data_IF_473119339915
#
_entry.id   IF_473119339915
#
_cell.length_a   1.000
_cell.length_b   1.000
_cell.length_c   1.000
_cell.angle_alpha   90.00
_cell.angle_beta   90.00
_cell.angle_gamma   90.00
#
_symmetry.space_group_name_H-M   'P 1'
#
loop_
_entity.id
_entity.type
_entity.pdbx_description
1 polymer ?
#
# COMPACT_ATOMS: atom_id res chain seq x y z
N UNK A 1 -27.53 28.99 72.65
CA UNK A 1 -27.11 27.77 71.83
C UNK A 1 -27.46 27.84 70.74
N UNK A 2 -26.48 27.47 70.04
CA UNK A 2 -26.31 27.45 68.27
C UNK A 2 -26.83 25.83 67.79
N UNK A 3 -27.56 26.06 66.77
CA UNK A 3 -28.19 24.58 65.99
C UNK A 3 -27.07 23.82 65.35
N UNK A 4 -27.38 22.57 65.85
CA UNK A 4 -26.74 21.60 65.18
C UNK A 4 -27.19 21.36 63.33
N UNK A 5 -25.84 21.08 62.38
CA UNK A 5 -26.13 21.11 61.46
C UNK A 5 -26.62 19.63 61.24
N UNK A 6 -27.53 19.06 60.35
CA UNK A 6 -27.79 18.01 59.65
C UNK A 6 -27.17 17.29 58.57
N UNK A 7 -26.17 16.37 58.70
CA UNK A 7 -25.75 15.40 57.68
C UNK A 7 -26.79 15.04 56.82
N UNK A 8 -26.41 15.53 55.18
CA UNK A 8 -27.50 14.37 54.38
C UNK A 8 -26.51 13.30 54.23
N UNK A 9 -26.58 12.15 54.61
CA UNK A 9 -26.00 11.00 53.88
C UNK A 9 -26.55 10.07 52.97
N UNK A 10 -25.66 10.77 51.49
CA UNK A 10 -26.78 10.69 50.14
C UNK A 10 -26.36 9.32 49.97
N UNK A 11 -26.98 8.16 50.24
CA UNK A 11 -26.67 6.54 49.28
C UNK A 11 -26.23 6.47 48.29
N UNK A 12 -25.56 5.84 47.79
CA UNK A 12 -24.89 5.69 46.18
C UNK A 12 -25.78 4.89 45.88
N UNK A 13 -25.84 5.22 44.49
CA UNK A 13 -26.82 4.96 43.48
C UNK A 13 -26.48 3.74 42.51
N UNK A 14 -26.38 2.17 43.08
CA UNK A 14 -25.76 1.35 42.08
C UNK A 14 -25.93 1.09 40.43
N UNK A 15 -24.71 1.37 40.55
CA UNK A 15 -24.56 1.30 38.68
C UNK A 15 -24.08 -0.08 38.20
N UNK A 16 -24.55 -1.10 38.32
CA UNK A 16 -24.92 -2.27 37.68
C UNK A 16 -25.52 -2.45 36.20
N UNK A 17 -26.29 -1.33 35.59
CA UNK A 17 -25.96 -1.48 34.16
C UNK A 17 -25.27 -1.25 33.56
N UNK A 18 -24.22 -1.07 33.33
CA UNK A 18 -22.74 -0.28 32.44
C UNK A 18 -22.37 -1.73 32.11
N UNK A 19 -21.89 -2.11 32.89
CA UNK A 19 -21.06 -3.64 32.63
C UNK A 19 -21.58 -4.72 31.50
N UNK A 20 -22.72 -4.89 31.85
CA UNK A 20 -23.35 -5.83 30.67
C UNK A 20 -23.68 -5.22 29.08
N UNK A 21 -24.12 -4.05 29.18
CA UNK A 21 -24.33 -3.30 27.77
C UNK A 21 -22.87 -3.54 27.27
N UNK A 22 -21.42 -3.68 27.59
CA UNK A 22 -19.90 -3.58 27.04
C UNK A 22 -20.16 -4.60 26.61
N UNK A 23 -19.83 -5.45 27.39
CA UNK A 23 -20.42 -6.69 27.43
C UNK A 23 -20.76 -7.80 25.99
N UNK A 24 -22.29 -6.77 25.93
CA UNK A 24 -22.98 -7.16 24.35
C UNK A 24 -22.73 -6.86 23.39
N UNK A 25 -21.97 -5.23 23.72
CA UNK A 25 -21.70 -4.74 22.19
C UNK A 25 -20.26 -5.72 21.66
N UNK A 26 -19.21 -5.91 22.20
CA UNK A 26 -18.50 -7.07 22.31
C UNK A 26 -19.03 -8.20 21.77
N UNK A 27 -20.02 -8.75 21.82
CA UNK A 27 -20.59 -10.21 22.08
C UNK A 27 -21.22 -10.01 20.24
N UNK A 28 -21.45 -8.88 19.94
CA UNK A 28 -22.63 -8.61 18.59
C UNK A 28 -20.86 -7.76 17.71
N UNK A 29 -19.71 -7.64 18.26
CA UNK A 29 -18.71 -6.92 17.06
C UNK A 29 -18.07 -8.46 16.76
N UNK A 30 -17.85 -9.20 17.49
CA UNK A 30 -17.42 -10.08 17.43
C UNK A 30 -18.39 -11.63 16.20
N UNK A 31 -19.55 -11.48 16.34
CA UNK A 31 -20.64 -12.40 15.74
C UNK A 31 -20.48 -11.74 13.96
N UNK A 32 -20.45 -10.45 14.33
CA UNK A 32 -20.50 -9.58 13.43
C UNK A 32 -18.93 -9.45 12.05
N UNK A 33 -18.20 -9.82 12.95
CA UNK A 33 -16.45 -9.86 12.35
C UNK A 33 -16.34 -11.48 11.92
N UNK A 34 -16.86 -12.33 12.43
CA UNK A 34 -17.34 -13.97 11.99
C UNK A 34 -18.16 -13.88 10.96
N UNK A 35 -18.77 -13.49 10.61
CA UNK A 35 -19.79 -13.65 9.49
C UNK A 35 -19.24 -12.99 8.53
N UNK A 36 -18.43 -11.66 8.18
CA UNK A 36 -18.12 -10.99 7.47
C UNK A 36 -16.68 -12.14 6.94
N UNK A 37 -15.98 -12.40 7.86
CA UNK A 37 -14.98 -13.79 7.61
C UNK A 37 -15.24 -14.98 6.97
N UNK A 38 -16.36 -15.36 7.09
CA UNK A 38 -17.12 -16.31 6.22
C UNK A 38 -17.29 -15.83 4.94
N UNK A 39 -17.97 -14.95 4.85
CA UNK A 39 -19.11 -14.00 3.46
C UNK A 39 -17.36 -14.04 2.60
N UNK A 40 -16.57 -13.07 3.36
CA UNK A 40 -15.22 -13.02 2.68
C UNK A 40 -14.28 -14.72 1.90
N UNK A 41 -14.84 -15.33 2.73
CA UNK A 41 -13.83 -17.03 2.12
C UNK A 41 -15.02 -17.65 1.36
N UNK A 42 -16.17 -17.61 1.53
CA UNK A 42 -17.13 -17.89 0.37
C UNK A 42 -16.91 -17.08 -1.17
N UNK A 43 -17.18 -16.21 -0.73
CA UNK A 43 -16.72 -15.14 -1.97
C UNK A 43 -15.63 -15.51 -2.82
N UNK A 44 -14.93 -15.55 -2.19
CA UNK A 44 -13.05 -16.14 -2.82
C UNK A 44 -13.84 -17.67 -3.54
N UNK A 45 -14.35 -19.12 -2.46
CA UNK A 45 -14.51 -19.74 -3.67
C UNK A 45 -15.26 -19.86 -4.41
N UNK A 46 -16.31 -18.69 -4.94
CA UNK A 46 -16.93 -18.23 -6.13
C UNK A 46 -16.49 -17.78 -7.07
N UNK A 47 -14.70 -17.18 -7.10
CA UNK A 47 -13.72 -16.98 -8.24
C UNK A 47 -14.00 -18.21 -8.74
N UNK A 48 -13.97 -18.42 -9.74
CA UNK A 48 -13.83 -19.63 -11.16
C UNK A 48 -11.85 -19.24 -11.19
N UNK A 49 -11.06 -20.19 -11.20
CA UNK A 49 -9.35 -20.11 -11.64
C UNK A 49 -9.62 -19.51 -13.35
N UNK A 50 -10.21 -18.49 -13.38
CA UNK A 50 -9.76 -17.59 -14.78
C UNK A 50 -8.49 -17.07 -15.13
N UNK A 51 -7.63 -17.03 -15.89
CA UNK A 51 -6.40 -16.39 -16.41
C UNK A 51 -6.74 -14.52 -16.09
N UNK A 52 -7.54 -14.65 -16.57
CA UNK A 52 -7.78 -12.87 -17.01
C UNK A 52 -9.08 -12.75 -15.35
N UNK A 53 -8.15 -12.00 -14.42
CA UNK A 53 -8.82 -11.65 -13.40
C UNK A 53 -9.64 -10.28 -13.76
N UNK A 54 -10.91 -9.86 -13.84
CA UNK A 54 -11.96 -8.94 -14.04
C UNK A 54 -11.70 -8.13 -12.63
N UNK A 55 -11.44 -7.50 -12.70
CA UNK A 55 -11.68 -6.01 -11.57
C UNK A 55 -12.70 -6.63 -10.39
N UNK A 56 -14.12 -6.48 -10.74
CA UNK A 56 -14.58 -7.72 -9.48
C UNK A 56 -14.17 -8.57 -8.68
N UNK A 57 -13.82 -9.39 -9.58
CA UNK A 57 -12.82 -10.59 -8.72
C UNK A 57 -11.48 -9.45 -7.73
N UNK A 58 -10.85 -8.94 -8.81
CA UNK A 58 -9.66 -8.29 -7.95
C UNK A 58 -10.37 -7.70 -6.82
N UNK A 59 -11.44 -7.11 -6.84
CA UNK A 59 -11.55 -6.04 -5.67
C UNK A 59 -12.50 -6.82 -4.63
N UNK A 60 -13.22 -8.06 -5.03
CA UNK A 60 -13.65 -9.48 -4.27
C UNK A 60 -11.98 -9.94 -2.95
N UNK A 61 -11.66 -9.73 -4.32
CA UNK A 61 -9.68 -10.91 -3.52
C UNK A 61 -9.29 -9.55 -2.74
N UNK A 62 -9.07 -8.66 -2.99
CA UNK A 62 -8.67 -7.31 -2.13
C UNK A 62 -9.70 -6.67 -0.79
N UNK A 63 -10.94 -6.95 -0.90
CA UNK A 63 -12.23 -6.52 0.12
C UNK A 63 -11.42 -7.88 1.17
N UNK A 64 -11.37 -9.19 0.46
CA UNK A 64 -11.54 -10.09 1.43
C UNK A 64 -10.08 -10.73 2.18
N UNK A 65 -9.09 -10.01 1.61
CA UNK A 65 -7.56 -9.96 1.86
C UNK A 65 -7.17 -8.37 2.58
N UNK A 66 -7.44 -7.38 2.83
CA UNK A 66 -7.24 -6.11 3.19
C UNK A 66 -8.68 -5.52 3.43
N UNK A 67 -9.81 -6.27 3.83
CA UNK A 67 -10.80 -5.47 4.19
C UNK A 67 -11.36 -5.15 5.82
N UNK A 68 -11.55 -4.32 6.72
CA UNK A 68 -11.51 -3.82 7.99
C UNK A 68 -11.98 -5.42 9.00
N UNK A 69 -12.85 -6.36 8.45
CA UNK A 69 -12.97 -7.01 8.78
C UNK A 69 -12.51 -8.51 8.30
N UNK A 70 -11.34 -8.43 7.53
CA UNK A 70 -10.28 -9.50 7.54
C UNK A 70 -9.12 -9.68 8.12
N UNK A 71 -9.64 -11.37 8.75
CA UNK A 71 -8.72 -11.95 9.58
C UNK A 71 -7.80 -12.40 8.70
N UNK A 72 -7.70 -12.53 7.47
CA UNK A 72 -7.20 -13.34 6.76
C UNK A 72 -5.83 -12.83 6.77
N UNK A 73 -5.48 -10.90 6.38
CA UNK A 73 -4.17 -10.95 6.78
C UNK A 73 -3.05 -11.30 7.60
N UNK A 74 -4.10 -11.45 8.65
CA UNK A 74 -3.41 -11.53 10.04
C UNK A 74 -2.82 -12.84 9.52
N UNK A 75 -3.63 -13.97 9.50
CA UNK A 75 -3.53 -15.92 9.03
C UNK A 75 -2.39 -15.87 7.92
N UNK A 76 -2.52 -14.81 7.01
CA UNK A 76 -1.21 -14.58 6.16
C UNK A 76 0.10 -14.58 6.79
N UNK A 77 0.06 -13.62 7.45
CA UNK A 77 1.30 -13.37 7.84
C UNK A 77 1.97 -14.59 8.71
N UNK A 78 1.43 -15.46 9.35
CA UNK A 78 1.63 -17.13 10.03
C UNK A 78 1.57 -18.15 9.23
N UNK A 79 1.00 -18.42 8.00
CA UNK A 79 0.12 -19.49 7.35
C UNK A 79 0.14 -19.20 5.80
N UNK A 80 0.57 -18.24 5.26
CA UNK A 80 -0.09 -17.77 3.93
C UNK A 80 0.08 -19.00 2.69
N UNK A 81 1.30 -20.04 3.26
CA UNK A 81 1.31 -21.01 2.56
C UNK A 81 0.16 -22.24 1.95
N UNK A 82 -0.74 -22.13 3.07
CA UNK A 82 -1.91 -23.03 3.27
C UNK A 82 -3.03 -22.87 3.35
N UNK A 83 -3.12 -21.62 3.80
CA UNK A 83 -4.93 -20.73 3.76
C UNK A 83 -5.38 -20.60 1.83
N UNK A 84 -4.13 -20.32 1.06
CA UNK A 84 -4.90 -19.76 -0.08
C UNK A 84 -3.98 -20.56 -0.98
N UNK A 85 -5.43 -20.89 -2.11
CA UNK A 85 -4.96 -21.33 -3.08
C UNK A 85 -3.86 -20.51 -4.20
N UNK A 86 -2.52 -21.28 -4.13
CA UNK A 86 -1.97 -20.32 -4.59
C UNK A 86 -1.80 -19.69 -6.10
N UNK A 87 -2.85 -19.56 -6.54
CA UNK A 87 -3.47 -18.34 -7.63
C UNK A 87 -3.90 -16.88 -6.81
N UNK A 88 -4.37 -17.08 -6.27
CA UNK A 88 -4.66 -15.80 -5.22
C UNK A 88 -3.69 -14.92 -4.68
N UNK A 89 -2.49 -15.96 -3.89
CA UNK A 89 -1.52 -15.51 -3.75
C UNK A 89 -0.34 -14.49 -4.80
N UNK A 90 -0.05 -15.56 -5.92
CA UNK A 90 0.39 -14.73 -7.46
C UNK A 90 -0.21 -13.35 -7.63
N UNK A 91 -1.53 -13.46 -7.54
CA UNK A 91 -2.46 -12.41 -8.38
C UNK A 91 -2.18 -10.95 -7.13
N UNK A 92 -2.06 -11.34 -6.06
CA UNK A 92 -1.95 -10.81 -4.95
C UNK A 92 -0.59 -9.84 -4.68
N UNK A 93 0.72 -10.75 -4.66
CA UNK A 93 2.01 -10.30 -4.74
C UNK A 93 2.01 -9.51 -6.18
N UNK A 94 1.04 -9.40 -7.34
CA UNK A 94 1.16 -9.02 -8.56
C UNK A 94 0.73 -7.30 -8.20
N UNK A 95 -0.32 -7.52 -7.86
CA UNK A 95 -1.12 -6.04 -7.26
C UNK A 95 0.57 -5.49 -5.87
N UNK A 96 0.61 -6.02 -5.08
CA UNK A 96 1.50 -5.43 -3.92
C UNK A 96 2.71 -5.02 -4.99
N UNK A 97 2.99 -5.71 -5.96
CA UNK A 97 4.45 -5.11 -7.16
C UNK A 97 3.84 -3.93 -7.89
N UNK A 98 2.76 -3.82 -7.88
CA UNK A 98 2.13 -2.87 -8.72
C UNK A 98 2.46 -1.31 -8.03
N UNK A 99 1.99 -1.70 -6.50
CA UNK A 99 1.94 -0.79 -5.33
C UNK A 99 3.25 0.05 -5.23
N UNK A 100 4.25 -0.96 -5.52
CA UNK A 100 5.56 -0.80 -5.05
C UNK A 100 6.09 0.19 -5.90
N UNK A 101 5.52 -0.18 -7.22
CA UNK A 101 5.45 0.78 -8.23
C UNK A 101 5.20 2.11 -8.41
N UNK A 102 4.12 2.33 -7.51
CA UNK A 102 3.30 3.56 -7.72
C UNK A 102 4.11 4.23 -6.46
N UNK A 103 4.65 4.08 -5.62
CA UNK A 103 4.76 4.76 -4.19
C UNK A 103 6.59 4.88 -4.82
N UNK A 104 6.91 4.53 -5.64
CA UNK A 104 8.32 5.05 -6.17
C UNK A 104 8.48 5.92 -7.03
N UNK A 105 7.49 6.25 -7.67
CA UNK A 105 6.27 7.09 -8.93
C UNK A 105 6.45 8.16 -7.92
N UNK A 106 5.24 8.30 -6.99
CA UNK A 106 5.07 8.89 -5.89
C UNK A 106 6.44 9.97 -5.38
N UNK A 107 7.29 8.88 -5.00
CA UNK A 107 8.23 9.87 -4.01
C UNK A 107 9.38 10.71 -5.46
N UNK A 108 8.84 10.67 -6.19
CA UNK A 108 9.95 11.73 -7.33
C UNK A 108 8.90 12.54 -7.85
N UNK A 109 7.44 12.62 -8.03
CA UNK A 109 6.31 13.35 -8.26
C UNK A 109 5.80 14.50 -6.64
N UNK A 110 5.98 13.96 -6.04
CA UNK A 110 5.64 14.44 -4.77
C UNK A 110 4.08 14.37 -4.45
N UNK A 111 3.54 13.15 -4.72
CA UNK A 111 2.26 13.55 -4.61
C UNK A 111 1.68 14.41 -5.32
N UNK A 112 1.34 14.36 -6.57
CA UNK A 112 0.80 15.50 -7.64
C UNK A 112 -0.67 16.12 -7.30
N UNK A 113 -1.02 17.02 -6.32
CA UNK A 113 -2.33 17.27 -5.96
C UNK A 113 -2.86 17.50 -7.23
N UNK A 114 -4.07 16.64 -7.39
CA UNK A 114 -4.45 16.38 -9.04
C UNK A 114 -5.15 15.42 -9.15
N UNK A 115 -6.02 15.51 -10.67
CA UNK A 115 -6.31 14.54 -11.32
C UNK A 115 -5.97 14.83 -12.70
N UNK A 116 -4.52 14.28 -12.87
CA UNK A 116 -3.92 14.68 -14.11
C UNK A 116 -4.60 13.49 -14.73
N UNK A 117 -4.19 14.17 -16.30
CA UNK A 117 -5.00 13.41 -17.72
C UNK A 117 -4.04 12.33 -17.89
N UNK A 118 -4.45 11.21 -18.21
CA UNK A 118 -3.37 10.34 -18.75
C UNK A 118 -2.01 10.32 -19.63
N UNK A 119 -2.31 10.89 -20.18
CA UNK A 119 -1.18 11.40 -21.11
C UNK A 119 0.02 12.23 -20.15
N UNK A 120 -0.20 13.16 -19.12
CA UNK A 120 0.81 13.80 -18.10
C UNK A 120 1.26 12.78 -17.64
N UNK A 121 0.61 11.90 -16.89
CA UNK A 121 0.99 10.61 -16.24
C UNK A 121 1.79 9.65 -17.05
N UNK A 122 1.91 9.43 -17.90
CA UNK A 122 2.71 8.74 -19.04
C UNK A 122 4.23 9.40 -19.31
N UNK A 123 3.78 10.41 -19.23
CA UNK A 123 5.24 11.89 -18.98
C UNK A 123 6.36 11.65 -18.29
N UNK A 124 5.22 12.14 -17.25
CA UNK A 124 5.80 11.73 -15.73
C UNK A 124 6.50 10.22 -15.30
N UNK A 125 6.00 9.57 -15.68
CA UNK A 125 6.43 8.06 -15.67
C UNK A 125 7.67 7.92 -16.53
N UNK A 126 7.51 7.95 -17.93
CA UNK A 126 8.77 8.15 -18.70
C UNK A 126 9.82 9.13 -17.91
N UNK A 127 9.52 10.37 -17.15
CA UNK A 127 10.24 11.25 -16.46
C UNK A 127 11.44 10.46 -15.70
N UNK A 128 10.72 9.71 -14.46
CA UNK A 128 10.90 8.97 -13.29
C UNK A 128 11.46 7.73 -13.72
N UNK A 129 11.05 6.91 -15.07
CA UNK A 129 12.32 5.73 -15.36
C UNK A 129 13.31 6.63 -15.92
N UNK A 130 13.83 7.66 -16.55
CA UNK A 130 15.01 8.56 -17.19
C UNK A 130 15.84 8.94 -15.46
N UNK A 131 14.98 9.66 -14.42
CA UNK A 131 15.70 9.53 -13.12
C UNK A 131 16.29 8.38 -12.28
N UNK A 132 15.79 7.11 -13.37
CA UNK A 132 16.84 5.78 -12.49
C UNK A 132 15.27 5.04 -11.75
N UNK A 133 14.24 5.61 -11.30
CA UNK A 133 13.43 4.74 -10.32
C UNK A 133 12.85 4.08 -11.06
N UNK A 134 12.70 2.58 -10.04
CA UNK A 134 12.12 1.77 -10.93
C UNK A 134 10.46 1.81 -10.68
N UNK A 135 9.70 1.99 -11.74
CA UNK A 135 8.34 2.12 -11.76
C UNK A 135 7.73 0.85 -12.95
N UNK A 136 8.88 -0.24 -13.10
CA UNK A 136 8.08 -0.60 -13.81
C UNK A 136 7.74 -0.93 -14.72
N UNK A 137 6.39 -2.06 -15.45
CA UNK A 137 5.33 -1.80 -16.27
C UNK A 137 4.67 -0.35 -16.04
N UNK A 138 4.49 0.28 -14.86
CA UNK A 138 3.33 1.08 -14.87
C UNK A 138 3.09 2.02 -16.30
N UNK A 139 1.50 2.32 -16.03
CA UNK A 139 1.36 3.40 -17.16
C UNK A 139 0.02 4.63 -16.70
N UNK A 140 0.34 5.56 -17.51
CA UNK A 140 -1.47 6.59 -16.87
C UNK A 140 -2.12 6.02 -16.75
N UNK A 141 -2.40 4.99 -17.56
CA UNK A 141 -4.11 4.16 -17.31
C UNK A 141 -3.93 3.33 -16.35
N UNK A 142 -2.96 2.67 -15.90
CA UNK A 142 -3.08 1.74 -14.68
C UNK A 142 -3.07 2.24 -13.23
N UNK A 143 -2.43 3.83 -13.46
CA UNK A 143 -2.08 4.69 -12.15
C UNK A 143 -3.91 5.22 -12.32
N UNK A 144 -4.68 5.78 -12.96
CA UNK A 144 -5.64 6.47 -13.09
C UNK A 144 -6.38 5.43 -12.88
N UNK A 145 -6.47 3.99 -13.14
CA UNK A 145 -7.42 3.10 -13.07
C UNK A 145 -7.42 2.10 -11.30
N UNK A 146 -6.18 2.87 -10.85
CA UNK A 146 -5.82 2.50 -9.32
C UNK A 146 -6.58 3.52 -8.13
N UNK A 147 -6.16 4.65 -9.11
CA UNK A 147 -7.16 5.65 -7.75
C UNK A 147 -8.50 5.75 -8.62
N UNK A 148 -8.82 5.40 -9.41
CA UNK A 148 -10.50 5.64 -9.49
C UNK A 148 -11.11 4.19 -8.73
N UNK A 149 -10.51 2.70 -8.85
CA UNK A 149 -11.08 1.60 -8.00
C UNK A 149 -10.70 1.87 -6.72
N UNK A 150 -10.50 3.04 -6.01
CA UNK A 150 -10.29 3.00 -4.46
C UNK A 150 -8.74 2.17 -3.97
N UNK A 151 -8.44 1.09 -4.94
CA UNK A 151 -7.36 0.34 -4.51
C UNK A 151 -5.50 1.15 -4.00
N UNK A 152 -5.57 2.29 -4.23
CA UNK A 152 -4.86 2.89 -3.95
C UNK A 152 -4.40 3.23 -2.50
N UNK A 153 -5.80 3.58 -1.93
CA UNK A 153 -5.99 4.11 -0.24
C UNK A 153 -6.26 2.56 0.63
N UNK A 154 -6.97 2.02 -0.66
CA UNK A 154 -6.75 0.47 0.67
C UNK A 154 -5.65 -0.32 0.29
N UNK A 155 -4.72 -0.28 -0.25
CA UNK A 155 -3.30 -0.45 -0.31
C UNK A 155 -2.39 0.59 0.72
N UNK A 156 -2.26 1.67 0.83
CA UNK A 156 -2.16 2.89 1.11
C UNK A 156 -2.43 2.83 3.03
N UNK A 157 -3.50 2.73 3.30
CA UNK A 157 -4.13 2.38 4.50
C UNK A 157 -3.43 1.32 5.58
N UNK A 158 -3.38 0.21 4.89
CA UNK A 158 -3.12 -1.17 5.17
C UNK A 158 -1.42 -1.30 5.20
N UNK A 159 -0.73 -0.82 4.60
CA UNK A 159 0.75 -1.11 4.09
C UNK A 159 1.60 0.41 4.72
N UNK A 160 0.91 1.54 4.50
CA UNK A 160 1.79 2.85 4.96
C UNK A 160 1.66 2.79 6.19
N UNK A 161 1.18 1.80 7.37
CA UNK A 161 1.92 2.02 8.54
C UNK A 161 3.00 1.31 8.33
N UNK A 162 3.18 0.44 7.50
CA UNK A 162 3.77 -0.98 7.74
C UNK A 162 5.51 -0.33 7.56
N UNK A 163 6.30 -0.51 9.05
CA UNK A 163 7.91 -0.05 9.39
C UNK A 163 8.68 -0.55 8.19
N UNK A 164 7.94 -1.16 6.86
CA UNK A 164 9.29 -1.45 5.56
C UNK A 164 8.61 -0.99 4.12
N UNK A 165 7.64 0.02 4.31
CA UNK A 165 7.36 0.46 3.40
C UNK A 165 6.63 2.19 4.07
N UNK A 166 7.94 2.59 4.98
CA UNK A 166 7.97 4.08 5.24
C UNK A 166 7.92 5.02 4.06
N UNK A 167 7.53 5.90 3.52
CA UNK A 167 7.31 6.99 2.64
C UNK A 167 8.32 7.69 3.10
N UNK A 168 9.67 7.85 2.54
CA UNK A 168 10.81 8.68 2.44
C UNK A 168 9.92 10.32 2.10
N UNK A 169 9.23 10.75 3.01
CA UNK A 169 9.10 11.77 2.92
C UNK A 169 10.14 12.83 3.05
N UNK A 170 10.96 12.63 1.55
CA UNK A 170 11.68 13.87 1.33
C UNK A 170 11.07 15.36 1.53
N UNK A 171 10.96 15.39 3.20
CA UNK A 171 10.23 17.12 2.93
C UNK A 171 11.81 17.61 2.75
N UNK A 172 11.25 18.07 1.10
CA UNK A 172 11.96 19.76 0.39
C UNK A 172 11.46 20.49 1.43
N UNK A 173 11.60 20.53 2.88
CA UNK A 173 11.09 21.63 3.25
C UNK A 173 11.87 22.63 2.47
N UNK A 174 10.84 23.25 1.77
CA UNK A 174 11.27 24.71 0.65
C UNK A 174 11.93 25.63 1.87
N UNK A 175 13.22 25.87 0.81
CA UNK A 175 13.59 26.59 1.87
C UNK A 175 12.68 28.31 1.68
N UNK A 176 11.78 28.36 2.37
CA UNK A 176 11.17 29.93 2.66
C UNK A 176 12.94 30.91 2.31
N UNK A 177 12.56 31.29 1.12
CA UNK A 177 13.31 32.01 1.06
C UNK A 177 13.08 33.74 2.27
N UNK A 178 14.42 33.63 2.41
CA UNK A 178 13.87 34.74 3.48
C UNK A 178 13.69 35.97 2.60
N UNK A 179 12.57 36.69 3.57
CA UNK A 179 11.54 37.35 2.96
C UNK A 179 12.31 38.84 2.38
N UNK A 180 12.77 38.73 1.07
CA UNK A 180 13.18 39.89 0.84
C UNK A 180 12.05 41.19 1.41
N UNK A 181 12.66 42.30 1.96
CA UNK A 181 11.86 43.21 2.44
C UNK A 181 11.69 43.81 1.02
N UNK A 182 10.41 44.01 0.35
CA UNK A 182 10.06 44.78 -0.65
C UNK A 182 9.52 45.71 -0.36
N UNK A 183 10.93 47.37 0.08
CA UNK A 183 10.46 48.39 0.47
C UNK A 183 9.40 49.07 -0.51
N UNK A 184 8.39 49.22 -0.95
CA UNK A 184 7.40 49.88 -1.27
C UNK A 184 7.68 51.37 -1.03
N UNK A 185 8.44 52.00 -1.99
CA UNK A 185 8.45 53.17 -2.41
C UNK A 185 8.44 53.52 -3.66
N UNK A 186 7.31 54.39 -4.10
CA UNK A 186 6.93 54.83 -4.92
C UNK A 186 7.43 55.68 -5.91
N UNK A 187 7.57 55.36 -7.08
CA UNK A 187 7.20 56.23 -8.72
C UNK A 187 6.45 56.17 -9.83
N UNK A 188 5.32 57.16 -9.73
CA UNK A 188 4.33 56.86 -10.73
C UNK A 188 5.27 57.24 -11.97
N UNK A 189 5.21 56.52 -13.41
CA UNK A 189 5.06 56.86 -14.92
C UNK A 189 4.23 56.46 -15.92
N UNK A 190 3.16 57.17 -16.12
CA UNK A 190 2.99 56.88 -16.99
C UNK A 190 3.27 56.12 -18.51
N UNK A 191 3.55 55.42 -19.65
CA UNK A 191 4.12 55.17 -20.20
C UNK A 191 3.32 53.83 -21.49
N UNK A 192 2.32 54.66 -21.91
CA UNK A 192 1.66 53.96 -23.34
C UNK A 192 2.54 53.37 -24.36
N UNK A 193 1.45 53.12 -25.30
CA UNK A 193 2.20 52.44 -26.57
C UNK A 193 1.82 50.48 -26.25
N UNK A 194 1.41 49.77 -26.72
CA UNK A 194 0.48 49.97 -28.00
C UNK A 194 1.62 49.11 -29.23
N UNK A 195 1.19 47.51 -29.56
CA UNK A 195 1.35 46.69 -30.40
C UNK A 195 0.65 46.22 -31.47
N UNK A 196 0.37 46.10 -31.98
CA UNK A 196 -0.42 44.96 -33.35
C UNK A 196 0.15 44.49 -33.72
N UNK A 197 -0.77 42.98 -34.04
CA UNK A 197 -0.44 42.08 -34.87
C UNK A 197 0.73 41.55 -35.35
N UNK A 198 0.93 39.79 -35.52
CA UNK A 198 1.31 39.81 -36.99
C UNK A 198 1.00 38.40 -37.08
N UNK A 199 0.55 37.35 -37.85
CA UNK A 199 0.02 35.86 -38.70
C UNK A 199 1.68 35.62 -38.92
N UNK A 200 1.85 34.04 -38.68
CA UNK A 200 3.08 33.74 -39.84
C UNK A 200 2.37 32.04 -39.83
N UNK A 201 1.52 32.10 -40.59
CA UNK A 201 1.15 31.16 -41.24
C UNK A 201 2.70 30.61 -42.22
N UNK A 202 3.46 29.38 -41.82
CA UNK A 202 4.46 29.00 -42.70
C UNK A 202 4.46 27.36 -42.94
N UNK A 203 3.68 26.17 -43.93
CA UNK A 203 4.38 25.21 -44.42
C UNK A 203 5.21 25.41 -44.84
N UNK A 204 6.22 24.40 -44.90
CA UNK A 204 6.12 23.27 -45.67
C UNK A 204 6.15 22.02 -46.07
N UNK A 205 5.97 21.01 -46.74
CA UNK A 205 6.21 19.56 -47.36
C UNK A 205 7.17 19.12 -47.44
N UNK A 206 7.31 17.93 -47.17
CA UNK A 206 8.20 16.98 -47.82
C UNK A 206 7.81 15.87 -47.79
N UNK A 207 7.06 14.58 -48.10
CA UNK A 207 7.28 13.82 -49.26
C UNK A 207 8.42 12.91 -49.00
N UNK A 208 7.91 11.55 -48.81
CA UNK A 208 8.11 10.40 -49.27
C UNK A 208 7.89 8.93 -48.43
N UNK A 209 6.88 8.43 -48.88
CA UNK A 209 6.74 7.43 -50.00
C UNK A 209 8.51 6.34 -49.51
N UNK A 210 8.15 5.08 -48.94
CA UNK A 210 8.73 3.65 -49.24
C UNK A 210 7.35 2.44 -48.70
N UNK A 211 7.01 2.01 -49.66
CA UNK A 211 6.15 1.15 -49.92
C UNK A 211 7.02 -0.32 -50.01
N UNK A 212 7.26 -1.28 -49.73
CA UNK A 212 7.85 -2.56 -50.19
C UNK A 212 8.25 -3.61 -48.28
N UNK A 213 7.57 -4.37 -48.42
CA UNK A 213 7.59 -5.70 -48.97
C UNK A 213 7.93 -6.70 -48.31
N UNK A 214 7.54 -7.34 -47.33
CA UNK A 214 7.96 -8.65 -46.56
C UNK A 214 8.16 -9.64 -47.22
N UNK A 215 9.76 -10.11 -47.52
CA UNK A 215 9.50 -11.25 -48.41
C UNK A 215 9.57 -12.23 -47.18
N UNK A 216 9.24 -13.48 -47.39
CA UNK A 216 8.88 -14.61 -46.21
C UNK A 216 10.09 -15.11 -46.81
N UNK A 217 11.13 -15.85 -46.59
CA UNK A 217 12.07 -17.16 -46.82
C UNK A 217 11.73 -18.18 -45.42
N UNK A 218 11.14 -19.10 -45.87
CA UNK A 218 10.87 -20.52 -45.53
C UNK A 218 12.47 -21.23 -45.35
N UNK A 219 12.92 -21.38 -44.73
CA UNK A 219 14.39 -22.50 -44.48
C UNK A 219 14.11 -23.67 -43.35
N UNK A 220 13.66 -24.31 -43.86
CA UNK A 220 13.81 -25.79 -43.23
C UNK A 220 15.14 -26.43 -43.35
N UNK A 221 15.91 -26.19 -42.59
CA UNK A 221 17.34 -26.93 -42.62
C UNK A 221 17.76 -27.45 -41.29
N UNK A 222 17.67 -29.06 -41.68
CA UNK A 222 18.43 -30.30 -41.25
C UNK A 222 19.10 -30.13 -39.57
N UNK A 223 19.17 -31.53 -39.17
CA UNK A 223 19.70 -31.60 -38.00
C UNK A 223 21.44 -31.35 -38.12
N UNK A 224 22.20 -30.63 -36.98
CA UNK A 224 23.40 -31.06 -37.17
C UNK A 224 24.23 -31.56 -35.43
N UNK A 225 24.35 -32.41 -35.27
CA UNK A 225 24.58 -33.45 -34.06
C UNK A 225 25.80 -32.69 -33.95
N UNK A 226 26.25 -31.47 -33.25
CA UNK A 226 27.64 -31.52 -32.77
C UNK A 226 27.90 -31.97 -31.32
N UNK A 227 29.06 -32.50 -31.68
CA UNK A 227 29.91 -33.26 -30.15
C UNK A 227 29.73 -32.07 -29.47
N UNK A 228 29.04 -32.32 -27.81
CA UNK A 228 30.01 -32.25 -26.56
C UNK A 228 31.06 -30.80 -26.46
N UNK A 229 30.47 -30.00 -25.04
CA UNK A 229 30.97 -29.29 -24.52
C UNK A 229 30.36 -29.75 -23.21
N UNK A 230 31.34 -30.36 -22.30
CA UNK A 230 30.35 -31.10 -20.84
C UNK A 230 29.92 -29.29 -20.17
N UNK A 231 29.15 -29.32 -19.45
CA UNK A 231 28.51 -28.32 -18.89
C UNK A 231 29.23 -28.21 -17.41
N UNK A 232 29.60 -27.09 -17.10
CA UNK A 232 30.31 -27.16 -15.52
C UNK A 232 29.14 -27.82 -14.50
N UNK A 233 29.48 -28.58 -13.82
CA UNK A 233 29.13 -29.91 -12.90
C UNK A 233 29.66 -28.22 -11.68
N UNK A 234 27.81 -27.66 -11.47
CA UNK A 234 27.45 -27.09 -10.35
C UNK A 234 27.51 -28.40 -9.27
N UNK A 235 28.89 -28.20 -8.61
CA UNK A 235 28.74 -29.11 -6.91
C UNK A 235 27.83 -28.07 -5.93
N UNK A 236 26.74 -29.24 -6.13
CA UNK A 236 25.53 -28.31 -5.20
C UNK A 236 26.59 -28.46 -3.78
N UNK A 237 27.03 -27.02 -3.40
CA UNK A 237 27.85 -27.06 -1.98
C UNK A 237 26.57 -26.70 -1.29
N UNK A 238 26.43 -27.83 -0.78
CA UNK A 238 25.16 -28.46 0.84
C UNK A 238 25.58 -27.08 1.66
N UNK A 239 25.28 -25.83 1.47
CA UNK A 239 25.00 -24.60 2.57
C UNK A 239 24.03 -25.30 3.21
N UNK A 240 24.34 -26.24 4.55
CA UNK A 240 23.32 -26.55 5.28
C UNK A 240 23.99 -25.09 6.45
N UNK A 241 22.83 -23.94 5.45
CA UNK A 241 22.53 -22.72 5.85
C UNK A 241 21.94 -23.16 7.57
N UNK A 242 22.52 -22.80 8.66
CA UNK A 242 21.62 -23.09 9.93
C UNK A 242 20.60 -21.99 10.25
N UNK A 243 19.96 -22.06 9.87
CA UNK A 243 18.18 -20.79 10.14
C UNK A 243 17.49 -21.22 11.48
N UNK A 244 18.43 -22.57 12.03
CA UNK A 244 17.78 -22.45 13.57
C UNK A 244 17.87 -21.69 14.31
N UNK A 245 19.13 -21.07 14.48
CA UNK A 245 19.64 -20.09 15.58
C UNK A 245 18.96 -18.77 15.41
N UNK A 246 18.48 -18.20 14.35
CA UNK A 246 17.91 -16.95 14.02
C UNK A 246 16.32 -17.09 14.77
N UNK A 247 15.95 -18.20 14.23
CA UNK A 247 14.33 -18.86 14.19
C UNK A 247 14.09 -18.72 15.90
N UNK A 248 15.16 -19.43 16.30
CA UNK A 248 14.87 -19.90 18.30
C UNK A 248 15.34 -18.54 18.83
N UNK A 249 16.49 -17.53 18.33
CA UNK A 249 15.96 -16.62 19.05
C UNK A 249 15.21 -15.76 18.84
N UNK A 250 14.44 -15.15 18.03
CA UNK A 250 12.97 -15.05 17.79
C UNK A 250 12.05 -15.54 18.70
N UNK A 251 12.04 -16.69 18.28
CA UNK A 251 10.85 -17.59 19.27
C UNK A 251 11.01 -17.13 20.50
N UNK A 252 12.66 -17.18 21.31
CA UNK A 252 13.11 -16.96 22.73
C UNK A 252 12.47 -15.57 22.95
N UNK A 253 12.99 -14.76 22.16
CA UNK A 253 12.45 -12.98 22.22
C UNK A 253 11.10 -12.76 22.59
N UNK A 254 10.27 -13.57 21.59
CA UNK A 254 8.84 -13.35 21.77
C UNK A 254 8.12 -13.38 23.08
N UNK A 255 9.15 -15.12 23.17
CA UNK A 255 8.00 -15.81 24.73
C UNK A 255 8.82 -14.74 25.47
N UNK A 256 9.89 -13.64 25.63
CA UNK A 256 10.27 -13.04 27.19
C UNK A 256 9.26 -11.94 26.97
N UNK A 257 8.70 -11.49 25.45
CA UNK A 257 7.98 -10.40 25.94
C UNK A 257 6.50 -10.77 26.43
N UNK A 258 6.27 -12.10 25.76
CA UNK A 258 4.70 -12.09 26.37
C UNK A 258 5.06 -12.31 27.97
N UNK A 259 5.98 -12.80 28.30
CA UNK A 259 6.21 -13.00 29.91
C UNK A 259 6.35 -11.70 30.79
N UNK A 260 6.97 -10.92 29.66
CA UNK A 260 6.76 -9.19 30.41
C UNK A 260 5.38 -8.71 30.31
N UNK A 261 4.48 -8.75 29.42
CA UNK A 261 2.79 -8.48 29.33
C UNK A 261 2.45 -9.05 30.34
N UNK A 262 2.71 -10.05 30.25
CA UNK A 262 1.82 -10.88 31.48
C UNK A 262 1.63 -10.40 33.02
N UNK A 263 3.51 -10.35 33.09
CA UNK A 263 4.06 -9.41 34.44
C UNK A 263 3.04 -7.93 34.46
N UNK A 264 3.38 -6.95 33.51
CA UNK A 264 2.79 -6.01 33.71
C UNK A 264 1.13 -6.05 34.05
N UNK A 265 0.57 -7.20 33.05
CA UNK A 265 -0.82 -6.82 33.59
C UNK A 265 -1.36 -7.19 34.48
N UNK A 266 -0.76 -8.33 35.74
CA UNK A 266 -0.79 -8.71 37.18
C UNK A 266 -0.75 -7.64 37.90
N UNK A 267 0.51 -6.88 37.70
CA UNK A 267 0.68 -5.86 39.05
C UNK A 267 -0.56 -5.04 38.77
N UNK A 268 -1.10 -4.36 37.18
CA UNK A 268 -2.37 -3.74 37.12
C UNK A 268 -3.18 -4.15 37.98
N UNK A 269 -3.66 -5.62 37.73
CA UNK A 269 -4.60 -6.34 38.66
C UNK A 269 -4.64 -6.23 39.88
N UNK A 270 -3.34 -6.33 40.47
CA UNK A 270 -3.02 -5.72 41.85
C UNK A 270 -3.21 -5.04 42.48
N UNK A 271 -2.90 -3.47 41.41
CA UNK A 271 -3.24 -2.20 41.92
C UNK A 271 -4.64 -2.01 42.15
N UNK A 272 -5.61 -2.50 40.84
CA UNK A 272 -7.05 -2.28 40.92
C UNK A 272 -7.76 -3.30 42.33
N UNK A 273 -7.17 -4.15 42.77
CA UNK A 273 -7.57 -5.04 43.65
C UNK A 273 -7.33 -4.18 44.92
N UNK A 274 -5.91 -3.64 45.41
CA UNK A 274 -6.06 -2.64 46.52
C UNK A 274 -6.84 -1.40 46.10
N UNK A 275 -7.57 -1.09 45.32
CA UNK A 275 -8.30 0.18 45.16
C UNK A 275 -9.69 -0.47 45.45
N UNK A 276 -9.74 -1.48 45.38
CA UNK A 276 -11.68 -2.00 46.17
C UNK A 276 -11.97 -2.40 47.23
N UNK A 277 -10.97 -2.61 47.88
CA UNK A 277 -10.92 -2.91 49.42
C UNK A 277 -10.23 -1.66 50.25
#
# INVERSE_FOLDING_TARGET
>A
MPPVPQSTEKKPRKTKNASWKASVKQLKQTAAKTKATEDGKKALEGLEESVNWTNDETRILLKALLGPDSELYMELGTNAKYAYRKKYLSRYEWLQKIFTYILAFESMTGNGEGDPDVEELDEQIKNARVAGRDVGNLSGTMLKWWYTEGWYELFNNYLGEHPGLVREHDFHLGTISDTIEISSDEDAKDGNSGFESADAEEKPARKSTAKGGTASTKTQGKSLTLRGVPAPCHKQQSSCTSMGSELAEYLASNAKYMQHMMKSDNDRLKIQQKHEN
#
